data_IF_099397946015
#
_entry.id   IF_099397946015
#
_cell.length_a   1.000
_cell.length_b   1.000
_cell.length_c   1.000
_cell.angle_alpha   90.00
_cell.angle_beta   90.00
_cell.angle_gamma   90.00
#
_symmetry.space_group_name_H-M   'P 1'
#
loop_
_entity.id
_entity.type
_entity.pdbx_description
1 polymer ?
#
# COMPACT_ATOMS: atom_id res chain seq x y z
N UNK A 1 1.54 -20.11 5.37
CA UNK A 1 -0.16 -19.70 5.54
C UNK A 1 0.27 -18.15 6.24
N UNK A 2 -0.88 -17.59 5.66
CA UNK A 2 -0.27 -15.66 6.36
C UNK A 2 -1.41 -16.35 7.58
N UNK A 3 -1.44 -15.35 8.63
CA UNK A 3 -2.35 -15.67 9.93
C UNK A 3 -2.69 -14.33 10.44
N UNK A 4 -4.35 -14.08 10.73
CA UNK A 4 -4.80 -12.95 10.58
C UNK A 4 -4.60 -12.41 11.96
N UNK A 5 -3.74 -11.53 12.17
CA UNK A 5 -3.79 -10.63 13.75
C UNK A 5 -4.79 -9.28 13.92
N UNK A 6 -5.16 -9.64 15.00
CA UNK A 6 -5.79 -7.82 15.11
C UNK A 6 -4.61 -7.06 15.65
N UNK A 7 -4.38 -5.82 14.72
CA UNK A 7 -3.46 -5.13 15.10
C UNK A 7 -3.32 -4.49 16.44
N UNK A 8 -2.14 -4.72 17.18
CA UNK A 8 -1.95 -4.32 18.49
C UNK A 8 -2.26 -2.56 18.90
N UNK A 9 -2.72 -1.91 18.00
CA UNK A 9 -2.79 -0.10 17.86
C UNK A 9 -3.85 0.12 17.63
N UNK A 10 -4.68 -0.63 16.63
CA UNK A 10 -6.18 -0.42 16.01
C UNK A 10 -7.02 -1.40 16.24
N UNK A 11 -7.70 -1.78 17.28
CA UNK A 11 -8.43 -3.31 17.00
C UNK A 11 -9.02 -3.42 15.97
N UNK A 12 -9.86 -2.70 15.48
CA UNK A 12 -10.84 -2.56 14.28
C UNK A 12 -10.40 -3.23 12.88
N UNK A 13 -8.42 -2.88 13.44
CA UNK A 13 -7.80 -3.58 11.97
C UNK A 13 -6.89 -4.95 11.75
N UNK A 14 -7.51 -5.76 11.10
CA UNK A 14 -6.63 -6.44 11.18
C UNK A 14 -5.18 -6.47 10.27
N UNK A 15 -4.30 -7.30 10.50
CA UNK A 15 -3.04 -7.70 9.73
C UNK A 15 -2.76 -8.78 9.75
N UNK A 16 -2.34 -8.81 8.31
CA UNK A 16 -1.23 -9.92 7.97
C UNK A 16 0.63 -9.26 7.24
N UNK A 17 0.74 -10.13 8.33
CA UNK A 17 2.86 -10.20 8.08
C UNK A 17 3.11 -11.16 7.11
N UNK A 18 4.23 -11.10 5.88
CA UNK A 18 5.26 -11.75 5.18
C UNK A 18 5.96 -12.05 6.25
N UNK A 19 6.78 -13.59 5.65
CA UNK A 19 8.23 -13.51 6.47
C UNK A 19 9.16 -12.43 6.28
N UNK A 20 9.93 -12.17 6.85
CA UNK A 20 11.28 -11.31 6.97
C UNK A 20 11.69 -10.97 5.76
N UNK A 21 11.71 -12.32 4.40
CA UNK A 21 12.84 -12.37 3.34
C UNK A 21 11.93 -11.92 2.46
N UNK A 22 10.43 -11.63 2.62
CA UNK A 22 9.70 -11.18 1.64
C UNK A 22 9.79 -9.84 1.98
N UNK A 23 10.06 -8.43 1.90
CA UNK A 23 9.79 -6.58 1.74
C UNK A 23 10.92 -6.63 0.83
N UNK A 24 10.57 -5.46 -0.23
CA UNK A 24 11.13 -5.10 -0.91
C UNK A 24 12.84 -4.67 -0.44
N UNK A 25 13.04 -4.30 0.71
CA UNK A 25 14.47 -4.50 1.08
C UNK A 25 15.30 -5.27 1.52
N UNK A 26 14.94 -7.19 1.50
CA UNK A 26 15.18 -8.10 1.75
C UNK A 26 14.76 -9.21 0.58
N UNK A 27 13.99 -9.05 0.08
CA UNK A 27 13.48 -9.93 -1.49
C UNK A 27 14.78 -10.38 -2.09
N UNK A 28 14.87 -11.51 -2.46
CA UNK A 28 16.28 -12.26 -3.41
C UNK A 28 17.81 -11.69 -2.74
N UNK A 29 17.62 -11.52 -1.30
CA UNK A 29 18.78 -10.86 -0.94
C UNK A 29 19.47 -9.45 -0.71
N UNK A 30 18.62 -8.75 -1.29
CA UNK A 30 18.92 -7.71 -1.21
C UNK A 30 19.09 -6.71 0.19
N UNK A 31 19.35 -5.57 0.32
CA UNK A 31 19.98 -4.84 1.07
C UNK A 31 19.53 -3.19 0.86
N UNK A 32 18.47 -3.12 1.23
CA UNK A 32 17.66 -2.19 0.72
C UNK A 32 17.24 -1.90 -0.54
N UNK A 33 15.94 -0.78 -0.43
CA UNK A 33 15.36 -0.49 -1.82
C UNK A 33 14.31 0.90 -1.51
N UNK A 34 14.53 1.79 -2.79
CA UNK A 34 13.48 2.97 -2.88
C UNK A 34 12.51 2.73 -3.88
N UNK A 35 11.63 1.58 -4.21
CA UNK A 35 11.01 1.61 -5.07
C UNK A 35 9.89 1.34 -4.52
N UNK A 36 9.11 1.88 -3.29
CA UNK A 36 8.34 1.74 -2.84
C UNK A 36 6.78 1.92 -3.87
N UNK A 37 7.11 3.61 -4.49
CA UNK A 37 6.15 3.62 -5.02
C UNK A 37 5.63 3.35 -6.30
N UNK A 38 6.79 2.25 -7.27
CA UNK A 38 6.76 1.74 -8.26
C UNK A 38 5.59 0.28 -7.79
N UNK A 39 6.23 -0.34 -6.52
CA UNK A 39 5.63 -1.62 -5.92
C UNK A 39 4.08 -1.05 -5.85
N UNK A 40 3.49 -0.08 -5.28
CA UNK A 40 2.62 -0.11 -5.02
C UNK A 40 1.50 0.50 -5.93
N UNK A 41 1.88 1.26 -6.80
CA UNK A 41 1.41 1.20 -8.76
C UNK A 41 1.53 -0.01 -9.01
N UNK A 42 2.35 -0.73 -9.47
CA UNK A 42 2.07 -2.31 -10.11
C UNK A 42 1.44 -3.57 -8.87
N UNK A 43 1.02 -2.95 -7.79
CA UNK A 43 0.08 -3.77 -6.66
C UNK A 43 -1.48 -3.35 -7.31
N UNK A 44 -1.80 -2.17 -7.53
CA UNK A 44 -3.22 -1.60 -8.07
C UNK A 44 -3.43 -2.49 -9.01
N UNK A 45 -2.40 -2.60 -10.06
CA UNK A 45 -2.57 -3.45 -11.38
C UNK A 45 -3.07 -4.95 -11.49
N UNK A 46 -1.85 -5.27 -10.33
CA UNK A 46 -2.76 -6.68 -10.25
C UNK A 46 -3.75 -7.30 -9.43
N UNK A 47 -4.10 -5.81 -8.43
CA UNK A 47 -5.60 -6.10 -7.51
C UNK A 47 -6.90 -6.26 -8.49
N UNK A 48 -6.78 -5.77 -9.64
CA UNK A 48 -7.90 -5.58 -10.61
C UNK A 48 -7.34 -7.13 -11.76
N UNK A 49 -6.49 -7.25 -11.97
CA UNK A 49 -6.67 -8.40 -12.84
C UNK A 49 -6.27 -9.93 -12.11
N UNK A 50 -5.89 -10.13 -11.15
CA UNK A 50 -5.64 -11.73 -10.25
C UNK A 50 -6.93 -11.82 -9.65
N UNK A 51 -7.79 -11.30 -9.73
CA UNK A 51 -9.24 -11.26 -9.32
C UNK A 51 -9.14 -12.10 -7.44
N UNK A 52 -8.33 -11.40 -6.95
CA UNK A 52 -7.56 -11.52 -5.30
C UNK A 52 -9.07 -11.14 -5.17
N UNK A 53 -9.21 -12.26 -3.74
CA UNK A 53 -10.34 -12.02 -2.88
C UNK A 53 -9.74 -11.25 -1.80
N UNK A 54 -10.37 -10.10 -1.76
CA UNK A 54 -10.01 -9.45 -0.34
C UNK A 54 -10.08 -10.51 0.67
N UNK A 55 -8.93 -10.29 2.00
CA UNK A 55 -9.32 -11.24 3.54
C UNK A 55 -10.04 -10.08 3.81
N UNK A 56 -10.69 -10.97 4.60
CA UNK A 56 -12.15 -10.66 5.38
C UNK A 56 -12.03 -10.89 6.83
N UNK A 57 -12.57 -10.45 7.40
CA UNK A 57 -12.68 -11.19 9.26
C UNK A 57 -12.33 -12.52 9.07
N UNK A 58 -12.06 -13.31 9.81
CA UNK A 58 -12.37 -14.72 9.58
C UNK A 58 -11.56 -15.55 8.48
N UNK A 59 -11.53 -14.76 7.80
CA UNK A 59 -11.28 -15.83 6.26
C UNK A 59 -9.39 -15.11 5.96
N UNK A 60 -8.26 -16.11 6.08
CA UNK A 60 -6.81 -15.07 5.82
C UNK A 60 -6.95 -15.64 4.45
N UNK A 61 -5.95 -13.97 4.08
CA UNK A 61 -5.44 -14.41 2.65
C UNK A 61 -5.15 -15.79 1.68
N UNK A 62 -5.81 -15.63 0.59
CA UNK A 62 -5.29 -17.20 -0.01
C UNK A 62 -3.82 -17.10 -0.30
N UNK A 63 -3.36 -18.12 -0.89
CA UNK A 63 -1.48 -17.97 -0.92
C UNK A 63 -1.61 -17.34 -2.47
N UNK A 64 -2.78 -16.82 -2.93
CA UNK A 64 -2.69 -15.60 -3.97
C UNK A 64 -1.91 -14.38 -3.88
N UNK A 65 -2.25 -14.25 -2.53
CA UNK A 65 -2.09 -12.55 -1.95
C UNK A 65 0.09 -12.72 -2.01
N UNK A 66 0.36 -13.64 -1.27
CA UNK A 66 1.19 -14.14 -0.94
C UNK A 66 2.65 -14.00 -2.34
N UNK A 67 1.69 -14.63 -3.28
CA UNK A 67 2.65 -14.72 -4.87
C UNK A 67 2.21 -13.60 -5.04
N UNK A 68 1.71 -12.42 -5.30
CA UNK A 68 1.09 -11.23 -6.12
C UNK A 68 2.01 -10.62 -5.41
N UNK A 69 1.96 -10.25 -4.13
CA UNK A 69 3.09 -9.51 -3.51
C UNK A 69 4.72 -9.74 -3.87
N UNK A 70 5.01 -11.23 -3.86
CA UNK A 70 6.08 -11.08 -4.07
C UNK A 70 6.32 -10.71 -5.70
N UNK A 71 5.90 -11.12 -6.80
CA UNK A 71 5.66 -10.37 -7.66
C UNK A 71 5.99 -8.93 -8.25
N UNK A 72 4.88 -7.84 -7.48
CA UNK A 72 4.90 -6.81 -7.52
C UNK A 72 5.98 -6.16 -6.44
N UNK A 73 6.52 -6.65 -5.99
CA UNK A 73 7.82 -6.07 -5.19
C UNK A 73 9.03 -6.68 -5.66
N UNK A 74 9.11 -7.68 -6.77
CA UNK A 74 10.53 -7.98 -7.73
C UNK A 74 10.17 -6.93 -8.60
N UNK A 75 9.11 -6.89 -9.60
CA UNK A 75 8.86 -5.85 -10.49
C UNK A 75 9.20 -4.22 -10.20
N UNK A 76 8.71 -4.13 -9.30
CA UNK A 76 8.84 -2.61 -9.00
C UNK A 76 10.28 -2.26 -8.47
N UNK A 77 10.88 -3.21 -7.87
CA UNK A 77 12.29 -3.15 -7.74
C UNK A 77 13.13 -3.06 -9.27
N UNK A 78 12.61 -4.52 -9.93
CA UNK A 78 13.47 -4.37 -11.04
C UNK A 78 13.35 -2.78 -12.35
N UNK A 79 11.98 -2.34 -11.91
CA UNK A 79 11.47 -0.92 -12.39
C UNK A 79 12.76 -0.14 -11.93
N UNK A 80 12.20 -0.06 -11.03
CA UNK A 80 13.62 1.07 -10.11
C UNK A 80 14.89 0.74 -10.56
N UNK A 81 15.63 -0.09 -10.01
CA UNK A 81 17.11 -0.47 -10.73
C UNK A 81 17.35 -0.33 -12.29
N UNK A 82 16.35 -0.63 -13.21
CA UNK A 82 16.29 -0.41 -14.46
C UNK A 82 16.50 1.27 -14.71
N UNK A 83 15.87 1.49 -14.21
CA UNK A 83 15.94 3.29 -14.32
C UNK A 83 16.96 4.34 -13.58
N UNK A 84 17.05 4.30 -12.50
CA UNK A 84 18.27 4.89 -11.26
C UNK A 84 19.26 3.80 -11.21
N UNK A 85 19.65 3.24 -12.03
CA UNK A 85 20.92 2.26 -12.09
C UNK A 85 21.57 1.86 -10.37
N UNK A 86 20.71 1.40 -9.92
CA UNK A 86 20.54 1.20 -8.22
C UNK A 86 20.89 2.48 -7.44
N UNK A 87 21.35 3.41 -7.66
CA UNK A 87 20.86 5.24 -7.23
C UNK A 87 19.33 4.77 -5.77
N UNK A 88 20.09 5.31 -4.60
CA UNK A 88 18.87 5.33 -3.49
C UNK A 88 17.90 6.66 -4.46
N UNK A 89 16.92 6.89 -5.23
CA UNK A 89 16.37 7.91 -5.74
C UNK A 89 14.86 7.40 -4.99
N UNK A 90 14.22 8.57 -4.31
CA UNK A 90 12.77 8.25 -3.82
C UNK A 90 12.11 9.16 -5.36
N UNK A 91 10.81 8.26 -5.50
CA UNK A 91 10.10 9.10 -6.48
C UNK A 91 8.78 9.05 -6.27
N UNK A 92 8.22 10.28 -6.51
CA UNK A 92 6.61 10.75 -6.52
C UNK A 92 5.76 9.71 -7.00
N UNK A 93 4.38 9.69 -6.70
CA UNK A 93 3.54 9.06 -8.04
C UNK A 93 3.59 9.93 -9.06
N UNK A 94 3.41 10.95 -9.55
CA UNK A 94 2.99 11.95 -10.51
C UNK A 94 4.78 11.55 -11.62
N UNK A 95 5.96 11.44 -10.47
CA UNK A 95 7.40 11.11 -11.62
C UNK A 95 7.25 9.72 -11.59
N UNK A 96 6.54 8.62 -10.85
CA UNK A 96 6.34 7.23 -11.24
C UNK A 96 5.83 7.35 -12.65
N UNK A 97 4.69 7.75 -12.31
CA UNK A 97 3.83 8.15 -13.63
C UNK A 97 3.99 8.34 -14.83
N UNK A 98 4.83 9.19 -15.18
CA UNK A 98 5.97 9.89 -16.03
C UNK A 98 6.42 9.08 -16.80
N UNK A 99 7.59 8.62 -15.75
CA UNK A 99 8.82 7.49 -16.39
C UNK A 99 8.59 6.29 -16.23
N UNK A 100 7.24 5.36 -15.81
CA UNK A 100 6.95 3.90 -16.08
C UNK A 100 5.55 3.84 -15.79
N UNK A 101 4.38 4.66 -16.07
CA UNK A 101 3.53 4.63 -15.91
C UNK A 101 3.13 3.25 -16.65
N UNK A 102 3.15 3.36 -18.03
CA UNK A 102 3.55 2.12 -18.97
C UNK A 102 3.54 0.63 -18.59
N UNK A 103 4.84 1.12 -17.82
CA UNK A 103 5.31 -0.62 -16.84
C UNK A 103 4.68 -1.07 -15.93
N UNK A 104 3.74 0.33 -14.76
CA UNK A 104 3.06 -0.17 -13.80
C UNK A 104 1.37 0.02 -14.46
N UNK A 105 1.25 0.28 -15.65
CA UNK A 105 -0.35 0.30 -16.37
C UNK A 105 -1.10 0.90 -15.65
N UNK A 106 -0.21 2.23 -15.27
CA UNK A 106 -1.13 3.43 -14.86
C UNK A 106 -2.00 4.05 -16.22
N UNK A 107 -3.01 4.22 -16.07
CA UNK A 107 -3.97 4.95 -17.28
C UNK A 107 -3.65 6.30 -17.04
N UNK A 108 -4.31 7.12 -15.63
CA UNK A 108 -4.36 8.31 -15.18
C UNK A 108 -3.95 7.85 -13.78
N UNK A 109 -3.53 9.09 -13.43
CA UNK A 109 -3.58 10.18 -12.21
C UNK A 109 -4.95 10.42 -12.21
N UNK A 110 -5.65 10.45 -10.38
CA UNK A 110 -6.49 11.75 -9.88
C UNK A 110 -6.12 12.57 -9.24
N UNK A 111 -6.63 13.66 -9.10
CA UNK A 111 -5.90 14.69 -8.56
C UNK A 111 -5.34 14.24 -7.05
N UNK A 112 -3.98 14.60 -6.23
CA UNK A 112 -3.88 14.46 -5.30
C UNK A 112 -4.62 15.17 -4.22
N UNK A 113 -4.73 14.09 -3.25
CA UNK A 113 -5.56 15.07 -1.89
C UNK A 113 -4.37 15.20 -1.01
N UNK A 114 -3.52 15.89 -0.30
CA UNK A 114 -2.79 16.78 0.66
C UNK A 114 -3.32 16.18 1.72
N UNK A 115 -2.64 16.05 2.80
CA UNK A 115 -2.81 15.86 4.50
C UNK A 115 -1.83 16.60 5.05
N UNK A 116 -2.04 17.58 5.62
CA UNK A 116 -1.19 18.32 6.20
C UNK A 116 -1.06 19.19 7.39
N UNK A 117 -0.49 19.56 8.20
CA UNK A 117 -0.93 20.52 9.60
C UNK A 117 -1.52 19.67 10.68
N UNK A 118 -2.49 20.36 11.27
CA UNK A 118 -3.15 20.18 12.44
C UNK A 118 -4.34 19.10 12.08
N UNK A 119 -4.35 17.96 12.77
CA UNK A 119 -5.48 17.04 12.75
C UNK A 119 -4.98 16.34 11.48
N UNK A 120 -4.08 16.02 10.55
CA UNK A 120 -3.56 14.89 10.06
C UNK A 120 -4.23 13.96 9.95
N UNK A 121 -4.57 13.30 10.89
CA UNK A 121 -5.20 11.78 10.96
C UNK A 121 -6.58 12.15 10.60
N UNK A 122 -7.27 13.13 11.01
CA UNK A 122 -8.84 13.50 10.69
C UNK A 122 -9.27 13.29 9.99
N UNK A 123 -8.15 13.98 9.06
CA UNK A 123 -8.34 14.48 7.55
C UNK A 123 -7.60 13.51 6.83
N UNK A 124 -6.85 12.70 7.33
CA UNK A 124 -6.80 11.29 6.53
C UNK A 124 -7.83 10.23 6.66
N UNK A 125 -8.99 10.36 8.22
CA UNK A 125 -9.77 9.52 8.40
C UNK A 125 -10.94 10.03 7.12
N UNK A 126 -11.33 10.99 6.79
CA UNK A 126 -12.21 11.80 6.31
C UNK A 126 -11.79 11.35 4.43
N UNK A 127 -10.91 11.40 4.01
CA UNK A 127 -10.16 11.24 2.89
C UNK A 127 -10.39 9.67 2.46
N UNK A 128 -10.37 8.38 3.65
CA UNK A 128 -10.12 7.05 3.45
C UNK A 128 -12.07 6.91 3.21
N UNK A 129 -12.02 7.46 4.45
CA UNK A 129 -14.08 7.44 4.19
C UNK A 129 -14.47 7.94 3.34
N UNK A 130 -14.26 8.98 2.55
CA UNK A 130 -15.19 9.58 1.14
C UNK A 130 -14.31 8.58 -0.12
N UNK A 131 -13.28 7.81 0.00
CA UNK A 131 -13.16 7.06 -1.21
C UNK A 131 -14.16 6.03 -1.05
N UNK A 132 -14.38 5.60 -0.16
CA UNK A 132 -15.64 4.02 0.16
C UNK A 132 -16.84 4.40 -0.37
N UNK A 133 -17.31 5.85 -0.88
CA UNK A 133 -18.52 6.38 -1.33
C UNK A 133 -18.74 6.35 -2.48
N UNK A 134 -17.74 6.40 -2.88
CA UNK A 134 -17.88 5.49 -4.85
C UNK A 134 -18.39 4.27 -4.56
N UNK A 135 -18.66 3.09 -3.98
CA UNK A 135 -19.16 2.01 -4.20
C UNK A 135 -18.93 1.33 -5.11
N UNK A 136 -17.25 1.50 -5.44
CA UNK A 136 -16.46 1.29 -6.88
C UNK A 136 -15.43 0.45 -6.20
N UNK A 137 -14.74 -0.56 -6.74
CA UNK A 137 -13.33 -0.76 -6.67
C UNK A 137 -12.37 0.61 -6.99
N UNK A 138 -11.36 1.08 -6.32
CA UNK A 138 -10.51 2.02 -6.42
C UNK A 138 -9.29 1.41 -5.77
N UNK A 139 -8.06 2.46 -5.98
CA UNK A 139 -6.49 2.53 -6.03
C UNK A 139 -6.18 3.62 -5.24
N UNK A 140 -5.30 4.08 -4.53
CA UNK A 140 -5.18 4.95 -4.52
C UNK A 140 -3.56 5.03 -3.71
N UNK A 141 -2.47 5.49 -4.21
CA UNK A 141 -1.02 5.46 -3.39
C UNK A 141 -1.15 6.33 -2.27
N UNK A 142 -0.90 6.14 -1.33
CA UNK A 142 -0.28 7.05 -0.26
C UNK A 142 0.74 6.98 -0.17
N UNK A 143 1.59 8.42 0.54
CA UNK A 143 2.93 8.29 0.34
C UNK A 143 2.45 9.22 1.77
N UNK A 144 3.41 8.74 2.89
CA UNK A 144 3.81 9.44 4.30
C UNK A 144 5.47 9.10 4.33
N UNK A 145 6.18 10.19 4.83
CA UNK A 145 7.84 10.15 5.34
C UNK A 145 8.35 9.38 4.49
N UNK A 146 8.37 9.88 2.56
CA UNK A 146 8.89 8.93 1.60
C UNK A 146 8.59 7.43 1.89
N UNK A 147 7.62 6.53 2.55
CA UNK A 147 7.10 5.67 2.40
C UNK A 147 5.77 5.61 1.57
N UNK A 148 5.38 5.01 0.42
CA UNK A 148 4.61 4.84 -0.58
C UNK A 148 3.93 3.11 -0.20
N UNK A 149 2.62 3.50 0.41
CA UNK A 149 1.54 2.13 0.67
C UNK A 149 0.52 2.42 -0.66
N UNK A 150 -0.23 1.18 -1.18
CA UNK A 150 -1.03 1.07 -1.97
C UNK A 150 -2.90 0.67 -1.03
N UNK A 151 -3.22 2.03 -0.85
CA UNK A 151 -4.95 1.79 -0.16
C UNK A 151 -5.60 1.31 -1.29
N UNK A 152 -6.71 0.24 -1.09
CA UNK A 152 -7.75 -0.70 -1.61
C UNK A 152 -8.73 -0.43 -1.09
N UNK A 153 -9.99 0.50 -1.75
CA UNK A 153 -11.66 0.19 -1.66
C UNK A 153 -12.06 -1.36 -2.13
N UNK A 154 -12.46 -1.77 -1.59
CA UNK A 154 -13.44 -3.32 -2.27
C UNK A 154 -14.80 -2.53 -2.62
N UNK A 155 -15.79 -3.84 -3.23
CA UNK A 155 -16.82 -3.82 -3.33
C UNK A 155 -17.92 -3.22 -2.47
N UNK A 156 -17.63 -4.12 -1.28
CA UNK A 156 -18.49 -4.33 -0.44
C UNK A 156 -18.27 -2.60 0.71
N UNK A 157 -17.44 -1.84 0.18
CA UNK A 157 -16.90 -0.62 0.98
C UNK A 157 -15.52 -1.04 2.48
N UNK A 158 -15.39 -2.11 2.62
CA UNK A 158 -14.56 -2.42 3.01
C UNK A 158 -13.08 -2.11 2.74
N UNK A 159 -11.88 -1.77 3.54
CA UNK A 159 -10.65 -1.36 2.82
C UNK A 159 -9.33 -2.07 3.49
N UNK A 160 -8.41 -2.26 2.54
CA UNK A 160 -7.35 -2.64 2.57
C UNK A 160 -6.47 -1.35 2.29
N UNK A 161 -5.10 -1.87 3.11
CA UNK A 161 -3.38 -0.77 2.77
C UNK A 161 -2.09 -2.29 3.04
N UNK A 162 -1.83 -1.99 1.55
CA UNK A 162 -0.20 -2.57 1.29
C UNK A 162 0.16 -1.94 1.33
N UNK A 163 1.33 -2.99 2.18
CA UNK A 163 2.76 -2.00 2.50
C UNK A 163 4.07 -3.34 2.08
N UNK A 164 4.85 -2.65 0.97
CA UNK A 164 6.23 -3.31 0.54
C UNK A 164 7.16 -3.87 1.79
N UNK A 165 7.37 -2.80 2.74
CA UNK A 165 8.47 -2.40 4.00
C UNK A 165 9.05 -3.58 4.63
N UNK A 166 9.87 -3.49 4.99
CA UNK A 166 10.25 -4.69 6.20
C UNK A 166 9.73 -3.99 7.50
N UNK A 167 9.38 -4.65 8.78
CA UNK A 167 9.08 -4.23 9.64
C UNK A 167 9.14 -5.36 10.76
N UNK A 168 10.45 -4.96 11.54
CA UNK A 168 11.04 -5.19 12.73
C UNK A 168 11.75 -6.81 12.31
N UNK A 169 10.72 -8.04 12.56
CA UNK A 169 11.09 -9.44 12.41
C UNK A 169 9.82 -9.74 11.11
N UNK A 170 9.04 -9.33 10.06
CA UNK A 170 8.27 -9.57 10.10
C UNK A 170 8.95 -8.97 7.89
N UNK A 171 8.22 -9.32 6.96
CA UNK A 171 8.05 -8.68 5.41
C UNK A 171 7.20 -7.71 5.50
N UNK A 172 6.77 -7.71 4.12
CA UNK A 172 5.88 -6.66 3.92
C UNK A 172 4.27 -7.09 4.49
N UNK A 173 3.36 -6.52 4.22
CA UNK A 173 1.95 -6.28 5.31
C UNK A 173 0.64 -5.77 4.67
N UNK A 174 -0.27 -6.67 5.13
CA UNK A 174 -1.24 -6.21 4.50
C UNK A 174 -2.34 -5.93 5.88
N UNK A 175 -2.82 -4.97 6.03
CA UNK A 175 -3.99 -4.89 6.58
C UNK A 175 -5.09 -4.61 6.25
N UNK A 176 -6.50 -4.80 6.62
CA UNK A 176 -7.71 -4.83 6.42
C UNK A 176 -8.73 -4.09 7.52
N UNK A 177 -9.58 -3.19 7.12
CA UNK A 177 -10.87 -2.70 7.74
C UNK A 177 -12.26 -3.05 6.94
N UNK A 178 -12.96 -3.45 8.33
CA UNK A 178 -14.36 -3.72 7.58
C UNK A 178 -15.08 -2.22 7.27
N UNK A 179 -16.55 -2.19 6.20
CA UNK A 179 -16.65 -1.06 5.81
C UNK A 179 -16.75 -0.20 6.65
N UNK A 180 -16.97 -0.04 7.92
CA UNK A 180 -17.64 0.62 9.10
C UNK A 180 -16.19 1.08 9.39
N UNK A 181 -15.05 0.54 9.57
CA UNK A 181 -14.39 0.63 9.95
C UNK A 181 -12.87 1.59 9.26
N UNK A 182 -13.31 1.80 8.53
CA UNK A 182 -12.44 2.47 7.18
C UNK A 182 -11.23 3.44 7.70
N UNK A 183 -12.35 4.43 8.42
CA UNK A 183 -11.64 5.32 9.29
C UNK A 183 -10.38 5.02 10.04
N UNK A 184 -10.73 3.72 10.77
CA UNK A 184 -9.73 3.56 11.40
C UNK A 184 -8.68 3.15 11.18
N UNK A 185 -8.16 3.19 9.80
CA UNK A 185 -6.99 2.96 8.98
C UNK A 185 -6.24 4.17 9.27
N UNK A 186 -6.89 5.64 9.00
CA UNK A 186 -5.87 6.74 9.61
C UNK A 186 -5.46 6.85 10.73
N UNK A 187 -5.60 6.53 11.80
CA UNK A 187 -4.72 6.43 13.23
C UNK A 187 -4.37 5.33 12.87
N UNK A 188 -4.46 4.15 12.69
CA UNK A 188 -3.40 2.97 12.68
C UNK A 188 -1.84 2.87 12.22
N UNK A 189 -2.27 3.90 10.47
CA UNK A 189 -0.92 4.17 9.67
C UNK A 189 -0.05 4.81 10.70
N UNK A 190 -0.06 6.48 11.09
CA UNK A 190 1.25 6.72 12.20
C UNK A 190 1.26 5.73 13.10
N UNK A 191 0.61 4.98 13.94
CA UNK A 191 0.76 3.72 15.08
C UNK A 191 1.82 2.92 14.12
N UNK A 192 1.41 2.61 13.11
CA UNK A 192 1.94 1.33 12.74
C UNK A 192 3.62 1.92 12.44
N UNK A 193 3.89 3.14 11.73
CA UNK A 193 4.89 3.65 10.99
C UNK A 193 5.75 3.94 12.50
N UNK A 194 5.21 4.20 13.10
CA UNK A 194 5.88 4.84 14.54
C UNK A 194 6.47 3.72 15.66
N UNK A 195 5.96 2.73 15.29
CA UNK A 195 6.27 1.64 16.07
C UNK A 195 7.50 0.79 15.19
N UNK A 196 7.36 0.86 14.03
CA UNK A 196 8.10 0.18 13.11
C UNK A 196 9.30 0.90 12.83
N UNK A 197 9.35 2.21 12.31
CA UNK A 197 10.48 3.02 11.88
C UNK A 197 10.98 4.50 13.01
N UNK A 198 9.78 4.27 13.92
CA UNK A 198 10.05 5.63 14.96
C UNK A 198 9.57 6.83 13.71
N UNK A 199 8.73 6.46 13.31
CA UNK A 199 8.15 8.13 12.12
C UNK A 199 6.64 8.10 12.61
N UNK A 200 6.42 9.40 12.27
CA UNK A 200 4.68 9.56 12.55
C UNK A 200 4.09 9.98 10.85
N UNK A 201 3.06 10.21 10.69
CA UNK A 201 2.40 10.97 9.76
C UNK A 201 2.96 12.76 9.62
N UNK A 202 3.79 13.07 8.78
CA UNK A 202 4.20 14.37 8.39
C UNK A 202 3.37 15.13 7.12
N UNK A 203 3.95 15.25 6.24
CA UNK A 203 2.77 15.17 5.22
C UNK A 203 2.85 14.26 4.18
N UNK A 204 1.17 14.02 4.65
CA UNK A 204 0.78 12.55 3.81
C UNK A 204 -0.20 13.04 2.46
N UNK A 205 0.28 12.38 0.90
CA UNK A 205 -0.46 12.69 -0.06
C UNK A 205 -1.46 11.30 -0.04
N UNK A 206 -2.49 11.32 -0.63
CA UNK A 206 -3.21 10.56 -1.36
C UNK A 206 -3.71 10.48 -2.75
N UNK A 207 -2.86 10.17 -3.38
CA UNK A 207 -3.12 9.83 -4.96
C UNK A 207 -4.22 8.58 -5.40
N UNK A 208 -5.57 9.06 -6.08
CA UNK A 208 -6.04 7.37 -6.44
C UNK A 208 -5.58 7.79 -7.95
N UNK A 209 -5.34 6.04 -8.78
CA UNK A 209 -4.64 5.91 -10.01
C UNK A 209 -5.60 4.52 -10.56
N UNK A 210 -6.00 5.22 -11.85
CA UNK A 210 -6.84 4.61 -12.68
C UNK A 210 -5.81 3.68 -13.38
N UNK A 211 -6.35 2.52 -13.82
CA UNK A 211 -5.42 1.33 -14.23
C UNK A 211 -5.76 0.89 -16.04
N UNK A 212 -5.29 0.86 -16.45
CA UNK A 212 -5.60 -0.10 -18.21
C UNK A 212 -6.19 -1.45 -18.14
N UNK A 213 -7.54 -1.31 -18.07
CA UNK A 213 -8.21 -2.85 -18.23
C UNK A 213 -6.92 -3.84 -19.72
N UNK A 214 -6.78 -4.88 -19.67
CA UNK A 214 -6.36 -5.43 -20.17
C UNK A 214 -7.01 -6.93 -20.67
#
# INVERSE_FOLDING_TARGET
MLTAQRSPHTPEIMEWHMSSDLSQSTILGRSGSNACTFIALCCGHLFHQANLQPPTNGTDPDNGWQVCLRKVIISGNEIHDDIFEHDPVNVSVDEAEQIAGSKCHVEKLMPQLDVFGHNATGQLSTVFEGLTETQRPNCSVVISDECAFLFIVNTDGSAMLIDSHHHKQYGALISYAQPNDVGHMAPWLPRMMHQTWKSTLKTTSVTPAIYRQV
#
